data_IF_873297666931
#
_entry.id   IF_873297666931
#
_cell.length_a   1.000
_cell.length_b   1.000
_cell.length_c   1.000
_cell.angle_alpha   90.00
_cell.angle_beta   90.00
_cell.angle_gamma   90.00
#
_symmetry.space_group_name_H-M   'P 1'
#
loop_
_entity.id
_entity.type
_entity.pdbx_description
1 polymer ?
#
# COMPACT_ATOMS: atom_id res chain seq x y z
N UNK A 1 -20.07 0.39 -17.99
CA UNK A 1 -18.61 0.91 -18.04
C UNK A 1 -17.45 -0.14 -18.13
N UNK A 2 -16.89 -0.55 -19.03
CA UNK A 2 -15.76 -1.21 -19.01
C UNK A 2 -14.41 -0.37 -18.83
N UNK A 3 -13.98 -1.27 -17.37
CA UNK A 3 -12.56 -0.60 -17.46
C UNK A 3 -11.51 -1.77 -17.74
N UNK A 4 -10.34 -1.78 -17.97
CA UNK A 4 -9.03 -2.38 -18.27
C UNK A 4 -8.13 -1.46 -17.17
N UNK A 5 -8.29 -2.57 -15.89
CA UNK A 5 -6.86 -1.98 -15.15
C UNK A 5 -5.62 -3.24 -15.40
N UNK A 6 -4.51 -2.42 -15.56
CA UNK A 6 -2.98 -2.71 -15.72
C UNK A 6 -2.47 -2.55 -15.42
N UNK A 7 -1.56 -3.86 -14.80
CA UNK A 7 -0.44 -4.37 -13.38
C UNK A 7 0.05 -5.15 -13.61
N UNK A 8 1.18 -5.01 -13.02
CA UNK A 8 2.25 -6.38 -13.23
C UNK A 8 1.81 -8.03 -12.51
N UNK A 9 1.21 -7.66 -11.37
CA UNK A 9 1.11 -9.00 -10.38
C UNK A 9 -0.51 -8.72 -10.00
N UNK A 10 -1.05 -9.55 -9.64
CA UNK A 10 -2.60 -9.26 -8.69
C UNK A 10 -2.69 -10.76 -8.20
N UNK A 11 -3.05 -11.18 -7.30
CA UNK A 11 -3.66 -12.22 -6.19
C UNK A 11 -4.50 -13.26 -7.84
N UNK A 12 -4.16 -14.59 -7.39
CA UNK A 12 -3.49 -14.84 -5.80
C UNK A 12 -1.64 -15.26 -6.12
N UNK A 13 -1.71 -14.97 -7.26
CA UNK A 13 0.18 -14.86 -7.31
C UNK A 13 0.62 -14.07 -6.79
N UNK A 14 0.71 -12.95 -6.28
CA UNK A 14 1.39 -11.93 -5.14
C UNK A 14 0.05 -11.23 -4.25
N UNK A 15 0.49 -11.13 -3.15
CA UNK A 15 -0.09 -10.20 -2.10
C UNK A 15 1.10 -9.17 -1.33
N UNK A 16 0.42 -8.01 -1.99
CA UNK A 16 1.61 -6.36 -1.77
C UNK A 16 0.19 -5.25 -1.47
N UNK A 17 0.56 -4.46 -1.45
CA UNK A 17 -0.26 -2.95 -1.09
C UNK A 17 -0.82 -2.55 -2.35
N UNK A 18 -0.03 -2.34 -3.49
CA UNK A 18 -0.72 -1.88 -4.56
C UNK A 18 -2.08 -3.57 -5.10
N UNK A 19 -1.73 -4.62 -4.98
CA UNK A 19 -2.81 -5.62 -5.34
C UNK A 19 -4.24 -5.33 -4.34
N UNK A 20 -3.27 -5.41 -3.04
CA UNK A 20 -4.46 -4.63 -2.11
C UNK A 20 -5.64 -3.70 -2.74
N UNK A 21 -4.99 -2.59 -2.91
CA UNK A 21 -5.63 -1.13 -3.37
C UNK A 21 -6.23 -2.06 -4.97
N UNK A 22 -5.51 -2.53 -5.66
CA UNK A 22 -6.23 -2.61 -7.00
C UNK A 22 -7.93 -3.49 -6.68
N UNK A 23 -7.79 -4.47 -5.67
CA UNK A 23 -8.98 -5.26 -4.95
C UNK A 23 -9.60 -4.46 -4.47
N UNK A 24 -9.58 -3.39 -4.07
CA UNK A 24 -10.62 -2.42 -3.13
C UNK A 24 -11.37 -1.62 -4.19
N UNK A 25 -10.48 -1.34 -4.99
CA UNK A 25 -10.91 -0.35 -5.93
C UNK A 25 -11.90 -0.68 -7.23
N UNK A 26 -11.64 -1.83 -7.63
CA UNK A 26 -12.08 -3.00 -8.59
C UNK A 26 -13.51 -3.71 -7.80
N UNK A 27 -13.38 -3.85 -6.55
CA UNK A 27 -14.89 -4.11 -5.62
C UNK A 27 -15.42 -2.80 -5.44
N UNK A 28 -15.07 -1.71 -4.97
CA UNK A 28 -15.95 -0.80 -5.26
C UNK A 28 -16.69 -0.23 -6.39
N UNK A 29 -15.57 -0.58 -7.47
CA UNK A 29 -16.15 -0.05 -8.63
C UNK A 29 -17.51 -1.25 -9.44
N UNK A 30 -17.19 -2.54 -9.16
CA UNK A 30 -18.50 -3.51 -9.53
C UNK A 30 -19.21 -3.36 -8.63
N UNK A 31 -19.40 -2.91 -7.30
CA UNK A 31 -20.61 -2.58 -6.54
C UNK A 31 -21.23 -0.96 -7.36
N UNK A 32 -20.34 -0.29 -7.85
CA UNK A 32 -21.30 0.61 -8.92
C UNK A 32 -21.78 -0.22 -10.24
N UNK A 33 -21.56 -0.94 -10.85
CA UNK A 33 -21.79 -1.89 -11.86
C UNK A 33 -21.10 -1.30 -13.08
N UNK A 34 -19.92 -1.37 -12.63
CA UNK A 34 -18.66 -1.28 -13.69
C UNK A 34 -18.28 -2.89 -14.04
N UNK A 35 -17.84 -3.04 -15.22
CA UNK A 35 -16.91 -4.21 -15.54
C UNK A 35 -15.77 -4.07 -15.63
N UNK A 36 -14.73 -4.46 -14.36
CA UNK A 36 -13.44 -4.74 -14.36
C UNK A 36 -12.75 -6.04 -14.86
N UNK A 37 -11.65 -5.60 -15.78
CA UNK A 37 -10.54 -6.66 -16.28
C UNK A 37 -9.01 -6.17 -16.00
N UNK A 38 -8.69 -7.28 -15.51
CA UNK A 38 -7.11 -7.10 -15.01
C UNK A 38 -6.01 -7.52 -15.95
N UNK A 39 -5.46 -6.86 -16.58
CA UNK A 39 -4.56 -7.59 -17.24
C UNK A 39 -3.30 -7.98 -16.12
N UNK A 40 -2.64 -8.80 -16.00
CA UNK A 40 -1.27 -9.07 -15.02
C UNK A 40 -0.23 -10.06 -15.79
N UNK A 41 0.31 -10.45 -15.31
CA UNK A 41 1.64 -11.23 -15.66
C UNK A 41 1.55 -12.61 -14.39
N UNK A 42 1.88 -13.27 -14.64
CA UNK A 42 2.42 -14.28 -13.33
C UNK A 42 3.09 -15.59 -13.92
N UNK A 43 4.26 -15.71 -12.89
CA UNK A 43 5.09 -16.92 -13.35
C UNK A 43 4.58 -18.16 -13.79
N UNK A 44 2.98 -18.71 -12.89
CA UNK A 44 2.59 -19.72 -13.57
C UNK A 44 1.20 -19.53 -14.07
N UNK A 45 0.63 -18.83 -15.33
CA UNK A 45 -0.47 -18.43 -15.78
C UNK A 45 -0.87 -19.47 -16.12
N UNK A 46 -1.70 -20.19 -15.42
CA UNK A 46 -2.49 -21.87 -15.47
C UNK A 46 -2.82 -21.65 -14.23
N UNK A 47 -4.03 -21.71 -14.05
CA UNK A 47 -5.43 -21.28 -15.67
C UNK A 47 -5.11 -19.63 -15.85
N UNK A 48 -5.16 -19.37 -17.36
CA UNK A 48 -4.58 -17.89 -17.89
C UNK A 48 -5.79 -16.66 -17.66
N UNK A 49 -7.18 -17.79 -17.44
CA UNK A 49 -8.30 -16.42 -17.01
C UNK A 49 -8.96 -16.68 -15.17
N UNK A 50 -8.92 -16.22 -14.74
CA UNK A 50 -9.66 -16.30 -13.39
C UNK A 50 -10.56 -15.42 -12.85
N UNK A 51 -11.88 -15.79 -12.72
CA UNK A 51 -13.38 -15.16 -12.80
C UNK A 51 -13.21 -14.88 -10.98
N UNK A 52 -13.51 -13.42 -10.75
CA UNK A 52 -13.39 -13.29 -9.16
C UNK A 52 -14.65 -12.44 -9.17
N UNK A 53 -15.60 -12.06 -8.06
CA UNK A 53 -16.36 -11.26 -8.21
C UNK A 53 -16.28 -9.72 -8.50
N UNK A 54 -15.12 -9.31 -8.35
CA UNK A 54 -14.69 -8.13 -8.31
C UNK A 54 -14.33 -7.65 -10.07
N UNK A 55 -13.39 -8.96 -10.84
CA UNK A 55 -13.16 -8.62 -12.13
C UNK A 55 -12.72 -9.92 -12.76
N UNK A 56 -12.71 -9.67 -14.41
CA UNK A 56 -12.17 -10.59 -14.49
C UNK A 56 -10.52 -10.79 -14.81
N UNK A 57 -9.75 -11.91 -14.25
CA UNK A 57 -8.25 -11.85 -13.95
C UNK A 57 -7.73 -12.75 -15.52
N UNK A 58 -6.81 -11.45 -16.40
CA UNK A 58 -6.63 -12.30 -17.28
C UNK A 58 -4.54 -12.10 -17.13
N UNK A 59 -4.41 -13.29 -17.12
CA UNK A 59 -2.58 -14.01 -16.43
C UNK A 59 -2.15 -14.39 -17.50
N UNK A 60 -0.76 -13.29 -17.94
CA UNK A 60 0.19 -13.67 -19.06
C UNK A 60 1.50 -14.51 -18.61
N UNK A 61 1.67 -15.39 -18.94
CA UNK A 61 3.36 -15.65 -18.58
C UNK A 61 4.32 -14.54 -18.82
N UNK A 62 5.17 -14.49 -17.80
CA UNK A 62 6.28 -13.50 -17.93
C UNK A 62 7.09 -14.16 -18.90
N UNK A 63 7.89 -13.68 -19.82
CA UNK A 63 8.91 -13.98 -20.84
C UNK A 63 10.13 -14.10 -20.81
N UNK A 64 9.75 -12.55 -20.28
CA UNK A 64 11.32 -11.73 -19.84
C UNK A 64 11.28 -11.34 -18.65
N UNK A 65 12.13 -10.65 -17.81
CA UNK A 65 12.05 -9.94 -16.73
C UNK A 65 13.72 -9.07 -16.16
N UNK A 66 13.60 -8.00 -16.53
CA UNK A 66 14.53 -7.48 -16.07
C UNK A 66 14.56 -6.31 -14.95
N UNK A 67 15.18 -6.63 -13.78
CA UNK A 67 15.38 -5.61 -12.61
C UNK A 67 14.02 -5.25 -11.92
N UNK A 68 13.25 -6.47 -11.91
CA UNK A 68 11.83 -6.76 -11.04
C UNK A 68 10.76 -5.87 -12.13
N UNK A 69 11.06 -5.96 -13.32
CA UNK A 69 9.97 -5.71 -14.36
C UNK A 69 9.83 -6.32 -15.20
N UNK A 70 8.85 -7.62 -15.15
CA UNK A 70 8.21 -9.08 -15.63
C UNK A 70 7.67 -8.30 -17.13
N UNK A 71 7.97 -8.60 -18.08
CA UNK A 71 7.44 -8.68 -19.66
C UNK A 71 6.85 -10.02 -20.39
N UNK A 72 6.25 -9.73 -21.08
CA UNK A 72 4.96 -10.98 -21.42
C UNK A 72 4.89 -10.81 -23.22
N UNK A 73 5.43 -11.71 -23.58
CA UNK A 73 4.67 -11.19 -25.33
C UNK A 73 3.50 -11.64 -26.11
N UNK A 74 2.73 -12.46 -24.78
CA UNK A 74 1.56 -13.15 -25.09
C UNK A 74 0.49 -11.80 -24.73
N UNK A 75 1.26 -11.19 -23.58
CA UNK A 75 0.48 -9.95 -23.28
C UNK A 75 0.13 -8.88 -24.15
N UNK A 76 1.43 -8.42 -24.89
CA UNK A 76 1.57 -7.42 -25.62
C UNK A 76 0.86 -7.90 -27.02
N UNK A 77 0.67 -9.68 -27.57
CA UNK A 77 -0.22 -9.91 -28.81
C UNK A 77 -1.34 -9.67 -28.31
N UNK A 78 -1.97 -10.05 -27.06
CA UNK A 78 -3.68 -9.92 -26.80
C UNK A 78 -3.52 -8.34 -25.98
N UNK A 79 -2.81 -7.40 -26.51
CA UNK A 79 -3.37 -6.30 -25.63
C UNK A 79 -4.44 -5.40 -26.48
N UNK A 80 -4.31 -5.72 -27.61
CA UNK A 80 -5.14 -5.08 -28.76
C UNK A 80 -6.72 -5.29 -27.95
N UNK A 81 -6.82 -6.50 -28.20
CA UNK A 81 -8.29 -7.26 -27.82
C UNK A 81 -8.84 -6.74 -26.76
N UNK A 82 -7.65 -6.27 -25.27
CA UNK A 82 -8.29 -5.93 -24.37
C UNK A 82 -8.55 -4.28 -24.35
N UNK A 83 -8.08 -3.51 -25.41
CA UNK A 83 -8.28 -2.36 -25.60
C UNK A 83 -9.13 -2.22 -26.04
N UNK A 84 -9.84 -3.14 -27.30
CA UNK A 84 -11.07 -2.96 -28.31
C UNK A 84 -12.16 -3.46 -27.35
N UNK A 85 -11.91 -3.99 -25.81
CA UNK A 85 -13.09 -4.33 -24.99
C UNK A 85 -13.41 -3.09 -23.76
N UNK A 86 -12.29 -2.46 -23.61
CA UNK A 86 -12.30 -1.45 -22.52
C UNK A 86 -12.93 -0.20 -23.35
N UNK A 87 -13.87 0.36 -22.69
CA UNK A 87 -14.24 1.95 -22.33
C UNK A 87 -12.59 2.63 -22.30
N UNK A 88 -12.64 2.38 -20.89
CA UNK A 88 -11.22 2.88 -20.58
C UNK A 88 -10.04 2.16 -19.88
N UNK A 89 -8.74 2.46 -19.86
CA UNK A 89 -7.99 1.72 -19.34
C UNK A 89 -6.87 3.22 -18.10
N UNK A 90 -7.01 1.88 -17.23
CA UNK A 90 -6.07 2.16 -15.98
C UNK A 90 -4.70 1.79 -15.86
N UNK A 91 -3.64 2.06 -15.36
CA UNK A 91 -2.42 1.95 -15.76
C UNK A 91 -2.03 1.85 -14.11
N UNK A 92 -1.49 1.24 -13.02
CA UNK A 92 -0.82 1.50 -12.39
C UNK A 92 0.60 1.53 -12.48
N UNK A 93 1.30 2.56 -11.75
CA UNK A 93 2.70 3.01 -12.31
C UNK A 93 3.34 2.87 -10.71
N UNK A 94 4.57 2.17 -10.71
CA UNK A 94 5.47 2.10 -11.98
C UNK A 94 5.64 0.55 -12.52
N UNK A 95 5.28 0.59 -14.01
CA UNK A 95 5.73 -0.28 -14.60
C UNK A 95 5.96 -0.22 -16.17
N UNK A 96 7.34 -0.13 -16.50
CA UNK A 96 7.45 0.02 -17.92
C UNK A 96 7.49 -0.57 -18.67
N UNK A 97 7.01 -2.04 -19.17
CA UNK A 97 6.28 -2.36 -19.59
C UNK A 97 4.95 -1.93 -20.14
N UNK A 98 4.13 -1.98 -18.87
CA UNK A 98 2.60 -1.21 -18.99
C UNK A 98 2.90 0.41 -20.00
N UNK A 99 3.86 0.60 -19.71
CA UNK A 99 4.08 2.18 -20.58
C UNK A 99 4.37 1.99 -22.30
N UNK A 100 5.29 1.12 -22.22
CA UNK A 100 5.64 0.56 -23.67
C UNK A 100 4.56 0.15 -24.33
N UNK A 101 3.46 -0.74 -23.78
CA UNK A 101 2.16 -1.07 -24.69
C UNK A 101 1.45 -0.09 -24.56
N UNK A 102 0.88 0.93 -23.56
CA UNK A 102 0.16 2.37 -23.95
C UNK A 102 1.09 3.40 -25.17
N UNK A 103 2.49 3.09 -25.13
CA UNK A 103 2.58 4.14 -26.28
C UNK A 103 2.80 3.75 -27.90
N UNK A 104 2.55 2.10 -27.13
CA UNK A 104 3.11 1.72 -28.82
C UNK A 104 1.60 1.10 -29.18
N UNK A 105 0.70 1.21 -28.63
CA UNK A 105 -1.00 0.75 -28.93
C UNK A 105 -1.29 2.29 -29.72
N UNK A 106 -1.76 1.84 -31.12
CA UNK A 106 -2.44 2.58 -32.05
C UNK A 106 -4.04 2.88 -31.69
N UNK A 107 -4.84 2.42 -30.96
CA UNK A 107 -6.06 2.57 -30.36
C UNK A 107 -6.36 3.56 -29.20
N UNK A 108 -6.42 4.85 -29.20
CA UNK A 108 -6.54 5.83 -28.11
C UNK A 108 -8.07 5.42 -27.52
N UNK A 109 -7.40 4.58 -26.40
CA UNK A 109 -9.12 5.07 -25.28
C UNK A 109 -8.41 6.14 -24.35
N UNK A 110 -9.35 6.73 -23.48
CA UNK A 110 -9.08 7.28 -22.13
C UNK A 110 -9.06 6.62 -21.27
N UNK A 111 -7.52 7.52 -20.77
CA UNK A 111 -6.56 6.62 -20.01
C UNK A 111 -6.13 7.56 -18.59
N UNK A 112 -6.29 6.69 -17.54
CA UNK A 112 -5.72 7.19 -16.27
C UNK A 112 -4.67 6.25 -15.80
N UNK A 113 -3.64 7.02 -14.99
CA UNK A 113 -2.75 6.09 -14.47
C UNK A 113 -2.71 6.51 -13.21
N UNK A 114 -2.56 5.78 -11.69
CA UNK A 114 -2.49 5.90 -10.25
C UNK A 114 -0.69 5.88 -10.50
N UNK A 115 -0.09 6.91 -10.12
CA UNK A 115 1.15 6.70 -9.47
C UNK A 115 1.26 6.56 -8.03
N UNK A 116 2.10 5.38 -7.86
CA UNK A 116 1.89 4.66 -7.02
C UNK A 116 3.21 4.96 -5.80
N UNK A 117 4.21 5.60 -6.50
CA UNK A 117 5.52 5.25 -6.27
C UNK A 117 6.71 5.72 -7.16
N UNK A 118 7.82 6.67 -6.53
CA UNK A 118 8.70 6.98 -7.16
C UNK A 118 9.70 5.53 -7.30
N UNK A 119 10.73 5.26 -8.33
CA UNK A 119 11.37 4.66 -8.58
C UNK A 119 12.95 5.14 -7.74
N UNK A 120 12.99 4.43 -6.38
CA UNK A 120 14.11 5.09 -5.84
C UNK A 120 15.29 4.54 -5.90
N UNK A 121 15.40 2.61 -5.96
CA UNK A 121 16.52 2.11 -5.62
C UNK A 121 17.42 2.06 -6.68
N UNK A 122 16.85 1.87 -7.76
CA UNK A 122 17.54 1.74 -9.44
C UNK A 122 17.97 3.32 -10.55
N UNK A 123 18.59 3.80 -9.60
CA UNK A 123 18.69 5.04 -10.40
C UNK A 123 19.31 5.58 -11.51
N UNK A 124 20.27 4.68 -11.70
CA UNK A 124 21.03 4.50 -13.03
C UNK A 124 19.84 3.82 -14.30
N UNK A 125 18.88 2.88 -13.66
CA UNK A 125 18.18 2.98 -14.82
C UNK A 125 17.31 3.25 -14.89
N UNK A 126 16.53 4.18 -14.03
CA UNK A 126 15.30 4.99 -13.60
C UNK A 126 16.00 6.38 -14.64
N UNK A 127 17.21 6.72 -14.74
CA UNK A 127 17.74 7.98 -15.88
C UNK A 127 17.57 7.23 -16.99
N UNK A 128 17.37 6.20 -17.37
CA UNK A 128 17.23 5.41 -19.37
C UNK A 128 15.64 5.40 -19.09
N UNK A 129 15.37 4.89 -17.96
CA UNK A 129 13.80 4.74 -18.14
C UNK A 129 13.18 6.17 -18.40
N UNK A 130 13.75 7.43 -17.66
CA UNK A 130 12.94 8.62 -17.37
C UNK A 130 12.35 9.33 -18.85
N UNK A 131 13.03 8.87 -19.97
CA UNK A 131 12.16 9.49 -21.45
C UNK A 131 11.09 8.82 -21.59
N UNK A 132 10.56 7.35 -21.46
CA UNK A 132 9.82 6.75 -21.96
C UNK A 132 8.90 6.95 -20.57
N UNK A 133 9.02 7.24 -19.50
CA UNK A 133 8.10 7.69 -17.90
C UNK A 133 7.61 8.85 -18.40
N UNK A 134 8.31 9.96 -18.70
CA UNK A 134 7.85 10.98 -18.99
C UNK A 134 6.92 11.42 -19.90
N UNK A 135 7.34 10.74 -21.39
CA UNK A 135 6.16 10.64 -22.17
C UNK A 135 5.21 9.52 -22.36
N UNK A 136 5.39 8.61 -21.21
CA UNK A 136 3.97 7.79 -20.80
C UNK A 136 3.05 8.88 -19.84
N UNK A 137 3.65 9.62 -18.67
CA UNK A 137 2.76 10.12 -18.31
C UNK A 137 2.35 11.21 -18.33
N UNK A 138 2.54 12.16 -19.81
CA UNK A 138 2.14 13.23 -20.61
C UNK A 138 1.41 12.63 -21.66
N UNK A 139 1.10 11.26 -21.65
CA UNK A 139 0.32 11.09 -23.28
C UNK A 139 -1.33 10.35 -21.93
N UNK A 140 -1.41 10.05 -21.33
CA UNK A 140 -2.54 9.86 -20.70
C UNK A 140 -3.68 10.78 -20.06
N UNK A 141 -4.68 10.46 -20.29
CA UNK A 141 -5.37 11.60 -20.30
C UNK A 141 -5.91 12.16 -18.60
N UNK A 142 -5.69 11.79 -17.45
CA UNK A 142 -4.95 11.45 -16.23
C UNK A 142 -4.66 10.76 -15.43
N UNK A 143 -3.45 12.02 -14.92
CA UNK A 143 -2.16 11.12 -13.80
C UNK A 143 -3.35 11.49 -12.26
N UNK A 144 -3.20 10.43 -11.05
CA UNK A 144 -3.17 10.29 -10.10
C UNK A 144 -2.64 10.19 -8.99
N UNK A 145 -2.41 10.90 -8.13
CA UNK A 145 -1.49 10.93 -6.88
C UNK A 145 -2.19 10.11 -5.54
N UNK A 146 -1.56 9.80 -5.20
CA UNK A 146 -2.15 8.97 -3.84
C UNK A 146 -2.15 9.84 -2.98
N UNK A 147 -1.91 10.91 -2.41
CA UNK A 147 -1.68 11.51 -1.47
C UNK A 147 -1.02 13.53 -1.77
N UNK A 148 -1.85 14.64 -1.23
CA UNK A 148 -0.73 15.67 -1.68
C UNK A 148 0.41 15.94 -0.87
N UNK A 149 0.75 15.51 -0.36
CA UNK A 149 2.13 15.07 0.57
C UNK A 149 3.08 14.42 -0.89
N UNK A 150 2.83 13.68 -1.33
CA UNK A 150 3.68 12.89 -2.26
C UNK A 150 3.67 13.74 -3.82
N UNK A 151 2.43 14.33 -3.94
CA UNK A 151 2.37 15.04 -5.15
C UNK A 151 2.98 16.20 -5.09
N UNK A 152 3.64 16.51 -3.77
CA UNK A 152 4.42 18.24 -3.76
C UNK A 152 5.43 17.70 -3.71
N UNK A 153 6.13 16.38 -3.04
CA UNK A 153 7.62 16.27 -3.08
C UNK A 153 7.90 15.20 -3.90
N UNK A 154 7.16 14.62 -5.01
CA UNK A 154 7.63 13.78 -6.03
C UNK A 154 8.24 14.89 -6.92
N UNK A 155 9.27 14.85 -7.47
CA UNK A 155 10.33 15.48 -8.27
C UNK A 155 9.86 15.56 -9.88
N UNK A 156 8.70 13.90 -9.99
CA UNK A 156 8.59 13.68 -11.35
C UNK A 156 6.92 14.42 -11.05
N UNK A 157 5.98 13.95 -10.21
CA UNK A 157 4.81 14.75 -10.32
C UNK A 157 4.78 16.33 -10.48
N UNK A 158 5.65 16.87 -9.92
CA UNK A 158 6.10 18.25 -10.29
C UNK A 158 5.92 19.01 -11.13
N UNK A 159 6.92 17.91 -12.26
CA UNK A 159 6.91 18.49 -13.10
C UNK A 159 5.77 17.95 -14.47
N UNK A 160 4.88 17.45 -14.26
CA UNK A 160 4.03 17.25 -15.50
C UNK A 160 2.97 18.57 -15.40
N UNK A 161 3.07 18.52 -16.93
CA UNK A 161 2.19 19.77 -17.19
C UNK A 161 1.08 19.97 -17.10
N UNK A 162 0.25 18.34 -16.69
CA UNK A 162 -1.24 19.02 -15.85
C UNK A 162 -1.32 18.49 -14.43
N UNK A 163 -2.03 19.05 -13.65
CA UNK A 163 -1.97 18.85 -12.53
C UNK A 163 -2.34 17.32 -12.15
N UNK A 164 -1.63 16.36 -11.48
CA UNK A 164 -2.22 15.48 -11.39
C UNK A 164 -3.63 15.64 -10.38
N UNK A 165 -4.41 15.01 -10.08
CA UNK A 165 -5.18 14.68 -8.90
C UNK A 165 -5.25 14.24 -7.73
N UNK A 166 -5.47 14.10 -6.69
CA UNK A 166 -4.93 13.16 -5.33
C UNK A 166 -6.34 12.66 -5.27
N UNK A 167 -6.28 11.20 -5.83
CA UNK A 167 -7.38 10.26 -4.79
C UNK A 167 -6.55 9.10 -3.81
N UNK A 168 -6.60 9.35 -2.26
CA UNK A 168 -6.10 8.43 -1.79
C UNK A 168 -6.52 6.67 -1.84
N UNK A 169 -5.51 6.59 -1.26
CA UNK A 169 -6.15 4.62 -1.54
C UNK A 169 -6.90 4.33 -0.16
N UNK A 170 -7.96 3.74 -0.68
CA UNK A 170 -8.78 3.12 0.50
C UNK A 170 -8.49 1.75 0.74
N UNK A 171 -9.68 1.50 2.17
CA UNK A 171 -9.73 0.02 2.15
C UNK A 171 -11.05 -0.22 2.96
N UNK A 172 -11.86 -0.74 2.57
CA UNK A 172 -13.24 -1.37 3.03
C UNK A 172 -13.20 -2.57 4.31
N UNK A 173 -14.42 -1.80 5.37
CA UNK A 173 -13.97 -3.15 6.54
C UNK A 173 -14.32 -4.15 5.95
N UNK A 174 -15.42 -4.35 5.49
CA UNK A 174 -15.77 -5.80 4.92
C UNK A 174 -14.96 -6.42 4.41
N UNK A 175 -13.45 -5.92 4.27
CA UNK A 175 -12.04 -6.99 3.42
C UNK A 175 -11.50 -6.90 4.72
N UNK A 176 -11.50 -6.43 6.01
CA UNK A 176 -11.00 -7.33 7.08
C UNK A 176 -11.96 -7.46 8.00
N UNK A 177 -12.44 -8.68 7.86
CA UNK A 177 -13.44 -9.41 8.72
C UNK A 177 -13.49 -9.38 10.62
N UNK A 178 -14.02 -9.18 11.03
CA UNK A 178 -13.66 -9.08 12.91
C UNK A 178 -13.33 -10.37 13.27
N UNK A 179 -12.31 -10.41 14.02
CA UNK A 179 -11.61 -11.60 14.65
C UNK A 179 -12.45 -12.01 15.90
N UNK A 180 -12.44 -13.42 15.35
CA UNK A 180 -13.02 -14.14 16.02
C UNK A 180 -12.68 -14.36 17.88
N UNK A 181 -13.78 -14.03 18.66
CA UNK A 181 -13.57 -14.37 20.05
C UNK A 181 -12.62 -15.27 20.45
N UNK A 182 -12.77 -16.20 20.25
CA UNK A 182 -11.52 -17.44 20.27
C UNK A 182 -10.41 -16.85 19.80
N UNK A 183 -10.38 -16.31 18.97
CA UNK A 183 -9.00 -15.54 18.58
C UNK A 183 -8.29 -14.84 19.04
N UNK A 184 -9.37 -13.73 19.55
CA UNK A 184 -8.81 -12.45 20.67
C UNK A 184 -8.32 -13.47 21.97
N UNK A 185 -9.03 -14.03 22.66
CA UNK A 185 -8.78 -14.62 23.61
C UNK A 185 -7.35 -15.37 23.98
N UNK A 186 -7.34 -16.01 22.64
CA UNK A 186 -5.63 -16.54 22.47
C UNK A 186 -4.67 -15.65 21.98
N UNK A 187 -5.00 -14.71 21.48
CA UNK A 187 -3.89 -13.78 21.05
C UNK A 187 -3.65 -13.13 22.73
N UNK A 188 -4.86 -12.49 23.45
CA UNK A 188 -4.78 -11.81 24.70
C UNK A 188 -4.20 -12.92 25.91
N UNK A 189 -4.50 -14.22 25.85
CA UNK A 189 -3.44 -15.13 26.26
C UNK A 189 -2.22 -15.32 26.15
N UNK A 190 -1.69 -15.08 24.78
CA UNK A 190 -0.18 -15.46 24.56
C UNK A 190 0.51 -13.82 24.78
N UNK A 191 0.22 -12.70 24.47
CA UNK A 191 0.81 -11.59 24.46
C UNK A 191 -0.17 -10.18 25.46
N UNK A 192 -0.78 -10.71 26.18
CA UNK A 192 -1.52 -9.75 26.88
C UNK A 192 -2.50 -9.23 25.93
N UNK A 193 -2.41 -7.26 26.51
CA UNK A 193 -2.91 -6.48 25.91
C UNK A 193 -2.15 -5.49 25.88
N UNK A 194 -2.44 -4.13 25.24
CA UNK A 194 -1.78 -2.92 25.17
C UNK A 194 -0.34 -2.96 24.47
N UNK A 195 0.16 -3.84 23.78
CA UNK A 195 1.36 -3.96 23.19
C UNK A 195 1.89 -2.90 22.35
N UNK A 196 2.74 -2.80 21.54
CA UNK A 196 3.22 -2.24 20.19
C UNK A 196 3.08 -2.63 19.41
N UNK A 197 3.03 -2.99 17.98
CA UNK A 197 2.40 -3.84 17.04
C UNK A 197 2.89 -3.03 15.89
N UNK A 198 3.84 -4.02 14.93
CA UNK A 198 4.39 -3.90 13.72
C UNK A 198 3.41 -4.75 12.69
N UNK A 199 3.43 -4.29 11.83
CA UNK A 199 2.37 -5.64 10.76
C UNK A 199 3.54 -5.40 9.14
N UNK A 200 3.95 -5.97 8.56
CA UNK A 200 4.37 -5.77 7.20
C UNK A 200 5.72 -6.96 6.88
N UNK A 201 6.05 -6.93 5.37
CA UNK A 201 6.94 -7.66 4.87
C UNK A 201 8.38 -6.98 5.41
N UNK A 202 8.94 -7.85 6.33
CA UNK A 202 10.65 -7.40 6.48
C UNK A 202 11.05 -6.85 5.50
N UNK A 203 11.11 -5.76 4.96
CA UNK A 203 12.24 -4.99 4.17
C UNK A 203 13.06 -3.96 4.64
N UNK A 204 13.99 -3.74 3.98
CA UNK A 204 15.26 -2.88 4.50
C UNK A 204 14.79 -1.44 4.61
N UNK A 205 13.79 -0.79 4.25
CA UNK A 205 13.15 0.70 3.98
C UNK A 205 11.88 1.06 5.31
N UNK A 206 11.83 -0.48 6.40
CA UNK A 206 10.85 -0.38 6.92
C UNK A 206 11.14 0.24 8.62
N UNK A 207 12.33 0.56 8.78
CA UNK A 207 13.16 0.68 9.68
C UNK A 207 13.22 0.17 11.08
N UNK A 208 13.11 -1.12 10.84
CA UNK A 208 12.91 -2.32 11.81
C UNK A 208 14.29 -1.93 13.09
N UNK A 209 15.25 -1.70 12.51
CA UNK A 209 16.16 -1.51 13.04
C UNK A 209 16.17 -0.11 14.11
N UNK A 210 15.74 0.16 14.12
CA UNK A 210 15.31 1.90 14.73
C UNK A 210 14.19 1.25 15.97
N UNK A 211 13.32 0.44 15.33
CA UNK A 211 12.16 0.32 16.17
C UNK A 211 12.65 -1.12 17.49
N UNK A 212 13.70 -1.86 17.24
CA UNK A 212 14.15 -2.64 17.38
C UNK A 212 15.26 -1.85 18.68
N UNK A 213 15.67 -1.12 18.48
CA UNK A 213 16.69 -0.35 19.13
C UNK A 213 15.39 1.02 20.43
N UNK A 214 14.59 1.13 19.87
CA UNK A 214 13.27 1.71 20.54
C UNK A 214 12.98 0.78 21.68
N UNK A 215 12.48 -0.36 21.43
CA UNK A 215 11.98 -1.40 21.73
C UNK A 215 12.99 -1.62 23.42
N UNK A 216 13.97 -1.83 23.08
CA UNK A 216 15.46 -1.93 24.22
C UNK A 216 15.01 -1.05 25.45
N UNK A 217 14.59 0.30 25.39
CA UNK A 217 14.46 1.56 26.17
C UNK A 217 13.07 1.88 26.85
N UNK A 218 12.08 1.22 26.01
CA UNK A 218 10.65 1.08 26.56
C UNK A 218 10.32 -0.39 27.64
N UNK A 219 9.46 -0.15 28.22
CA UNK A 219 9.10 -1.49 29.36
C UNK A 219 7.68 -1.33 28.67
N UNK A 220 7.91 -2.27 27.58
CA UNK A 220 6.38 -2.61 26.65
C UNK A 220 6.62 -3.25 26.07
N UNK A 221 5.76 -4.60 25.68
CA UNK A 221 5.88 -5.24 24.26
C UNK A 221 5.80 -4.85 23.38
N UNK A 222 6.70 -5.66 22.19
CA UNK A 222 6.58 -5.18 20.99
C UNK A 222 6.73 -6.18 20.13
N UNK A 223 5.66 -6.16 19.31
CA UNK A 223 4.95 -7.13 18.43
C UNK A 223 5.09 -7.02 16.93
N UNK A 224 6.24 -7.79 16.45
CA UNK A 224 6.65 -7.63 14.85
C UNK A 224 5.70 -8.69 14.32
N UNK A 225 4.82 -8.62 13.36
CA UNK A 225 4.44 -9.71 12.30
C UNK A 225 4.47 -9.37 11.26
N UNK A 226 4.88 -10.75 10.32
CA UNK A 226 5.15 -10.53 8.65
C UNK A 226 6.55 -11.57 8.47
N UNK A 227 6.82 -11.40 7.40
CA UNK A 227 7.84 -12.48 7.06
C UNK A 227 8.37 -11.35 5.96
N UNK A 228 10.08 -11.67 5.65
CA UNK A 228 10.31 -11.09 4.58
C UNK A 228 12.29 -11.14 4.76
N UNK A 229 13.21 -10.88 3.81
CA UNK A 229 14.34 -10.96 3.53
C UNK A 229 15.43 -10.63 4.56
N UNK A 230 14.87 -9.80 5.91
CA UNK A 230 15.58 -8.85 6.59
C UNK A 230 15.05 -9.65 8.08
N UNK A 231 14.12 -10.84 7.98
CA UNK A 231 13.78 -11.53 9.56
C UNK A 231 14.88 -11.62 10.21
N UNK A 232 15.84 -12.57 9.77
CA UNK A 232 16.84 -13.01 10.40
C UNK A 232 17.56 -12.38 10.86
N UNK A 233 18.20 -11.24 10.11
CA UNK A 233 19.11 -9.96 10.53
C UNK A 233 18.49 -9.51 11.79
N UNK A 234 17.26 -9.24 11.56
CA UNK A 234 16.30 -8.33 12.66
C UNK A 234 16.31 -9.28 14.18
N UNK A 235 15.99 -10.85 14.18
CA UNK A 235 16.37 -11.27 15.15
C UNK A 235 17.60 -11.34 15.57
N UNK A 236 18.92 -11.64 14.88
CA UNK A 236 20.06 -11.58 15.43
C UNK A 236 20.61 -9.46 16.07
N UNK A 237 19.96 -8.96 15.86
CA UNK A 237 19.94 -7.36 16.17
C UNK A 237 18.96 -7.36 17.29
N UNK A 238 17.84 -7.83 17.62
CA UNK A 238 17.06 -7.73 18.97
C UNK A 238 18.28 -9.15 19.62
N UNK A 239 18.65 -9.70 19.76
CA UNK A 239 19.51 -10.99 20.61
C UNK A 239 20.28 -9.92 21.18
N UNK A 240 21.63 -9.38 19.64
CA UNK A 240 22.82 -8.21 20.37
C UNK A 240 22.18 -7.21 21.27
N UNK A 241 21.07 -6.71 21.20
CA UNK A 241 21.22 -5.88 22.22
C UNK A 241 20.12 -5.92 23.19
N UNK A 242 19.89 -7.39 24.01
CA UNK A 242 19.51 -7.98 24.21
C UNK A 242 18.17 -7.27 24.68
N UNK A 243 17.32 -7.03 23.51
CA UNK A 243 15.79 -6.59 23.51
C UNK A 243 15.02 -7.77 23.79
N UNK A 244 14.75 -8.28 24.74
CA UNK A 244 13.89 -9.35 25.42
C UNK A 244 12.60 -9.45 25.14
N UNK A 245 12.10 -8.00 25.48
CA UNK A 245 10.61 -7.40 24.98
C UNK A 245 10.16 -7.68 23.31
N UNK A 246 10.99 -8.34 22.65
CA UNK A 246 10.21 -8.08 21.06
C UNK A 246 9.72 -9.81 21.29
N UNK A 247 8.88 -9.96 20.25
CA UNK A 247 8.32 -11.11 19.86
C UNK A 247 7.98 -11.11 18.37
N UNK A 248 8.91 -11.61 17.38
CA UNK A 248 8.79 -11.81 16.04
C UNK A 248 7.53 -13.15 15.73
N UNK A 249 6.33 -13.24 15.20
CA UNK A 249 5.49 -13.84 14.93
C UNK A 249 5.16 -14.83 13.81
N UNK A 250 6.11 -14.47 12.95
CA UNK A 250 6.46 -14.85 11.80
C UNK A 250 5.46 -14.21 10.27
N UNK A 251 4.36 -14.59 9.82
CA UNK A 251 3.47 -14.46 8.86
C UNK A 251 2.47 -14.68 9.71
N UNK A 252 1.26 -13.80 9.68
CA UNK A 252 -0.21 -14.24 10.37
C UNK A 252 -1.24 -13.98 9.57
N UNK A 253 -2.38 -14.77 9.83
CA UNK A 253 -3.47 -14.49 8.48
C UNK A 253 -3.98 -13.00 8.80
N UNK A 254 -5.13 -12.63 8.23
CA UNK A 254 -5.75 -11.25 8.13
C UNK A 254 -6.67 -11.82 9.34
N UNK A 255 -7.37 -12.43 9.79
CA UNK A 255 -7.74 -12.61 11.02
C UNK A 255 -6.83 -12.29 12.42
N UNK A 256 -5.67 -13.11 12.08
CA UNK A 256 -4.87 -12.90 13.22
C UNK A 256 -4.42 -11.42 13.53
N UNK A 257 -3.99 -10.66 12.01
CA UNK A 257 -3.83 -9.32 12.15
C UNK A 257 -5.25 -8.30 12.48
N UNK A 258 -6.17 -8.68 12.34
CA UNK A 258 -7.46 -8.14 13.21
C UNK A 258 -7.24 -8.59 14.75
N UNK A 259 -7.13 -9.52 15.25
CA UNK A 259 -6.69 -9.61 16.69
C UNK A 259 -6.00 -8.96 17.34
N UNK A 260 -4.85 -8.64 16.81
CA UNK A 260 -3.69 -8.17 17.35
C UNK A 260 -3.50 -6.57 17.00
N UNK A 261 -4.07 -6.06 15.78
CA UNK A 261 -4.88 -4.95 15.63
C UNK A 261 -5.77 -4.72 17.04
N UNK A 262 -6.73 -5.54 17.16
CA UNK A 262 -7.44 -4.95 17.91
C UNK A 262 -6.80 -5.06 19.93
N UNK A 263 -5.99 -5.82 19.92
CA UNK A 263 -5.43 -5.60 21.75
C UNK A 263 -4.27 -5.17 21.54
N UNK A 264 -3.87 -4.16 20.19
CA UNK A 264 -2.87 -3.54 20.61
C UNK A 264 -2.75 -2.03 21.16
N UNK A 265 -1.87 -1.27 21.81
CA UNK A 265 -1.75 0.08 22.36
C UNK A 265 -1.64 1.12 21.32
N UNK A 266 -1.13 0.38 20.03
CA UNK A 266 -0.42 1.46 19.27
C UNK A 266 0.15 0.78 18.19
N UNK A 267 -0.11 1.29 16.82
CA UNK A 267 0.92 0.32 15.85
C UNK A 267 2.20 1.60 15.25
N UNK A 268 2.91 0.23 15.18
CA UNK A 268 4.46 1.61 15.18
C UNK A 268 4.55 1.57 13.22
N UNK A 269 4.73 2.23 12.85
CA UNK A 269 5.20 2.03 11.23
C UNK A 269 6.47 2.53 11.42
N UNK A 270 7.64 2.48 11.14
CA UNK A 270 9.06 3.72 11.43
C UNK A 270 9.32 3.68 10.05
N UNK A 271 8.82 3.46 8.94
CA UNK A 271 9.33 3.31 7.81
C UNK A 271 10.01 4.80 7.65
N UNK A 272 11.67 4.53 7.11
CA UNK A 272 12.51 5.48 6.84
C UNK A 272 12.80 6.19 5.72
N UNK A 273 12.59 4.99 4.34
CA UNK A 273 12.87 5.85 2.88
C UNK A 273 11.18 5.76 2.63
N UNK A 274 11.62 6.86 1.76
CA UNK A 274 10.22 7.14 0.29
C UNK A 274 9.88 5.67 -0.58
N UNK A 275 10.40 4.80 -0.51
CA UNK A 275 9.69 3.02 -0.76
C UNK A 275 8.55 3.03 -0.02
N UNK A 276 8.53 3.79 0.37
CA UNK A 276 7.09 3.78 1.49
C UNK A 276 6.36 4.76 0.66
N UNK A 277 5.60 4.71 -0.05
CA UNK A 277 5.01 5.44 -0.69
C UNK A 277 3.68 6.12 0.19
N UNK A 278 3.00 5.28 0.57
CA UNK A 278 1.83 5.60 0.82
C UNK A 278 1.59 4.97 2.21
N UNK A 279 1.62 3.63 2.58
CA UNK A 279 1.48 3.33 4.11
C UNK A 279 0.54 2.34 4.48
N UNK A 280 0.11 1.65 3.41
CA UNK A 280 -1.86 0.67 3.90
C UNK A 280 -2.04 0.18 5.18
N UNK A 281 -1.03 -0.13 5.74
CA UNK A 281 -0.89 -0.63 7.73
C UNK A 281 -0.94 0.38 8.38
N UNK A 282 -1.15 1.54 8.01
CA UNK A 282 -1.52 2.60 8.46
C UNK A 282 -3.10 2.56 8.69
N UNK A 283 -3.58 2.59 7.31
CA UNK A 283 -5.37 2.60 6.70
C UNK A 283 -5.71 1.41 7.79
N UNK A 284 -5.13 0.72 7.89
CA UNK A 284 -5.59 -1.37 8.48
C UNK A 284 -5.58 -0.38 10.07
N UNK A 285 -4.59 0.07 10.69
CA UNK A 285 -4.58 0.79 12.14
C UNK A 285 -5.60 1.76 12.48
N UNK A 286 -5.64 2.86 11.87
CA UNK A 286 -6.65 3.86 11.36
C UNK A 286 -7.63 3.04 11.94
N UNK A 287 -8.39 1.99 10.66
CA UNK A 287 -9.58 1.62 10.82
C UNK A 287 -9.94 0.80 12.43
N UNK A 288 -8.81 0.19 12.78
CA UNK A 288 -8.96 -0.21 14.31
C UNK A 288 -9.10 0.73 15.05
N UNK A 289 -9.29 1.68 14.87
CA UNK A 289 -8.87 3.20 16.24
C UNK A 289 -7.36 2.97 16.81
N UNK A 290 -6.71 2.36 16.41
CA UNK A 290 -5.21 2.30 16.55
C UNK A 290 -4.65 3.70 17.00
N UNK A 291 -3.84 4.40 17.19
CA UNK A 291 -3.14 5.48 17.44
C UNK A 291 -1.96 5.10 16.54
N UNK A 292 -1.40 5.73 15.84
CA UNK A 292 -0.01 5.23 15.00
C UNK A 292 1.54 6.22 15.54
N UNK A 293 1.82 5.62 15.26
CA UNK A 293 3.66 6.52 15.46
C UNK A 293 4.30 5.96 14.13
N UNK A 294 4.35 7.13 13.57
CA UNK A 294 5.23 6.86 12.16
C UNK A 294 6.28 8.01 11.70
N UNK A 295 7.13 7.47 10.57
CA UNK A 295 8.32 8.73 10.32
C UNK A 295 8.10 9.84 9.46
N UNK A 296 7.91 11.04 9.72
CA UNK A 296 8.36 11.66 8.43
C UNK A 296 9.32 11.71 7.41
N UNK A 297 8.71 11.47 6.14
CA UNK A 297 9.46 11.01 5.01
C UNK A 297 9.03 11.34 3.66
N UNK A 298 8.26 12.75 3.75
CA UNK A 298 7.90 12.99 2.61
C UNK A 298 6.59 12.34 2.05
N UNK A 299 6.09 11.43 2.00
CA UNK A 299 5.32 10.52 1.69
C UNK A 299 4.07 10.58 2.26
N UNK A 300 3.20 9.45 1.55
CA UNK A 300 1.65 9.65 2.01
C UNK A 300 1.21 9.48 3.48
N UNK A 301 2.72 8.64 4.03
CA UNK A 301 2.47 8.34 5.10
C UNK A 301 2.20 9.70 6.14
N UNK A 302 2.48 10.74 5.73
CA UNK A 302 1.91 11.78 6.88
C UNK A 302 0.63 12.30 6.65
N UNK A 303 -0.05 12.11 5.74
CA UNK A 303 -1.39 12.25 4.99
C UNK A 303 -2.31 11.40 5.80
N UNK A 304 -1.49 10.33 6.42
CA UNK A 304 -2.64 9.44 6.58
C UNK A 304 -1.80 9.65 8.45
N UNK A 305 -1.19 9.67 8.43
CA UNK A 305 -0.76 9.67 10.54
C UNK A 305 -0.69 11.61 10.97
N UNK A 306 -1.57 12.43 11.29
CA UNK A 306 -1.33 13.53 11.37
C UNK A 306 -0.83 13.37 12.95
N UNK A 307 0.43 14.51 13.39
CA UNK A 307 0.71 14.82 14.54
C UNK A 307 -0.32 14.91 15.66
N UNK A 308 -0.03 14.55 16.83
CA UNK A 308 -1.16 15.10 17.80
C UNK A 308 -2.87 14.99 17.62
N UNK A 309 -3.17 13.83 16.16
CA UNK A 309 -4.27 14.23 15.95
C UNK A 309 -5.11 13.08 15.98
N UNK A 310 -4.09 12.30 14.99
CA UNK A 310 -4.19 10.45 15.11
C UNK A 310 -2.91 9.39 15.52
N UNK A 311 -1.99 10.35 15.63
CA UNK A 311 -0.83 9.30 15.93
C UNK A 311 0.11 10.23 16.54
N UNK A 312 1.17 9.90 16.16
CA UNK A 312 2.66 10.88 16.63
C UNK A 312 3.78 10.68 15.72
N UNK A 313 4.47 11.65 15.00
CA UNK A 313 4.82 11.16 14.29
C UNK A 313 6.84 12.16 14.36
N UNK A 314 7.40 10.94 13.95
CA UNK A 314 8.93 11.17 14.84
C UNK A 314 10.00 11.61 13.52
N UNK A 315 11.04 11.84 13.45
CA UNK A 315 12.24 11.99 12.81
C UNK A 315 12.72 10.48 12.00
N UNK A 316 12.65 9.98 11.06
CA UNK A 316 13.46 8.70 10.30
C UNK A 316 14.65 8.35 11.25
N UNK A 317 14.65 7.46 11.33
CA UNK A 317 15.98 6.61 12.28
C UNK A 317 16.47 7.45 13.65
N UNK A 318 15.61 7.51 14.34
CA UNK A 318 15.71 8.55 15.87
C UNK A 318 14.93 7.62 16.58
N UNK A 319 15.84 6.44 17.12
CA UNK A 319 15.48 5.54 18.03
C UNK A 319 14.58 5.93 19.44
N UNK A 320 15.73 7.07 19.85
CA UNK A 320 15.04 7.88 20.61
C UNK A 320 13.70 8.28 21.09
N UNK A 321 13.51 9.52 19.62
CA UNK A 321 12.18 10.05 19.39
C UNK A 321 11.07 9.03 19.73
N UNK A 322 11.65 7.65 19.10
CA UNK A 322 10.82 6.80 18.75
C UNK A 322 10.24 6.02 20.17
N UNK A 323 11.39 5.92 20.84
CA UNK A 323 11.02 5.41 22.21
C UNK A 323 10.49 6.33 23.02
N UNK A 324 10.27 7.71 22.85
CA UNK A 324 9.63 8.50 23.61
C UNK A 324 8.21 8.47 23.43
N UNK A 325 7.94 8.56 21.99
CA UNK A 325 6.87 8.39 21.37
C UNK A 325 6.13 7.09 22.04
N UNK A 326 7.03 6.07 22.15
CA UNK A 326 5.99 4.66 22.17
C UNK A 326 5.41 5.03 24.06
N UNK A 327 6.90 5.65 24.78
CA UNK A 327 6.57 5.59 26.30
C UNK A 327 5.25 6.44 26.85
N UNK A 328 5.39 7.75 26.32
CA UNK A 328 3.82 8.58 26.02
C UNK A 328 3.01 7.86 26.03
N UNK A 329 2.37 7.12 24.46
CA UNK A 329 1.11 6.54 24.51
C UNK A 329 0.94 5.37 25.95
N UNK A 330 2.27 4.69 26.25
CA UNK A 330 2.11 3.48 26.87
C UNK A 330 1.55 3.97 28.41
N UNK A 331 2.20 4.93 28.81
CA UNK A 331 1.52 6.51 29.84
C UNK A 331 0.35 6.72 29.79
N UNK A 332 0.51 7.27 29.10
CA UNK A 332 -0.78 8.44 28.60
C UNK A 332 -2.18 7.71 28.10
N UNK A 333 -3.17 6.60 28.69
CA UNK A 333 -3.97 5.96 27.73
C UNK A 333 -4.99 6.90 27.41
N UNK A 334 -5.06 8.14 28.32
CA UNK A 334 -6.22 8.71 27.42
C UNK A 334 -6.21 9.00 25.92
N UNK A 335 -4.56 10.00 25.89
CA UNK A 335 -4.32 10.33 25.24
C UNK A 335 -4.35 9.71 23.94
N UNK A 336 -3.79 8.19 24.15
CA UNK A 336 -3.66 6.95 23.11
C UNK A 336 -5.13 6.71 22.81
N UNK A 337 -6.13 6.83 23.41
CA UNK A 337 -7.44 6.84 22.67
C UNK A 337 -7.93 7.42 22.01
N UNK A 338 -7.92 9.30 22.43
CA UNK A 338 -7.79 10.35 21.62
C UNK A 338 -7.53 10.12 20.30
N UNK A 339 -6.17 9.70 20.58
CA UNK A 339 -5.77 9.77 19.03
C UNK A 339 -6.36 8.56 18.11
N UNK A 340 -6.11 7.50 18.75
CA UNK A 340 -6.83 6.42 18.17
C UNK A 340 -8.20 6.95 17.37
N UNK A 341 -9.13 7.81 18.34
CA UNK A 341 -10.30 7.88 17.85
C UNK A 341 -9.87 8.80 16.68
N UNK A 342 -9.50 10.10 16.34
CA UNK A 342 -8.52 10.73 15.84
C UNK A 342 -8.57 10.14 14.53
N UNK A 343 -7.60 8.83 14.57
CA UNK A 343 -7.43 8.35 13.73
C UNK A 343 -8.68 7.63 12.67
N UNK A 344 -9.88 7.07 13.42
CA UNK A 344 -10.63 6.13 13.24
C UNK A 344 -11.85 7.15 12.39
N UNK A 345 -11.62 8.55 12.72
CA UNK A 345 -12.77 9.53 12.18
C UNK A 345 -12.08 9.81 11.12
N UNK A 346 -10.38 10.03 11.06
CA UNK A 346 -9.76 10.43 9.34
C UNK A 346 -9.91 9.21 8.65
N UNK A 347 -9.67 8.03 8.93
CA UNK A 347 -10.46 6.65 8.09
C UNK A 347 -11.80 6.65 7.45
N UNK A 348 -12.44 7.13 7.91
CA UNK A 348 -13.88 7.23 7.66
C UNK A 348 -14.64 8.02 6.91
N UNK A 349 -13.39 9.46 6.99
CA UNK A 349 -13.78 10.43 6.49
C UNK A 349 -12.81 10.62 4.85
N UNK A 350 -11.47 9.69 4.64
CA UNK A 350 -10.67 9.74 3.30
C UNK A 350 -10.17 8.81 3.02
N UNK A 351 -10.24 7.50 4.02
CA UNK A 351 -9.53 6.16 2.95
C UNK A 351 -10.34 5.19 3.06
N UNK A 352 -11.61 5.29 2.90
CA UNK A 352 -12.34 4.20 2.91
C UNK A 352 -12.30 3.71 1.05
N UNK A 353 -12.60 2.09 0.71
CA UNK A 353 -12.37 1.79 -0.49
C UNK A 353 -13.60 2.24 -1.12
N UNK A 354 -14.54 2.56 -0.88
CA UNK A 354 -15.96 3.07 -1.52
C UNK A 354 -15.82 4.44 -2.02
N UNK A 355 -15.42 5.15 -1.18
CA UNK A 355 -14.63 6.96 -1.02
C UNK A 355 -13.80 7.02 -2.66
N UNK A 356 -12.33 6.24 -2.40
CA UNK A 356 -11.74 5.88 -3.12
C UNK A 356 -12.48 5.36 -4.73
N UNK A 357 -13.23 4.38 -4.65
CA UNK A 357 -13.72 3.90 -6.20
C UNK A 357 -14.82 4.77 -6.56
N UNK A 358 -15.72 5.60 -5.81
CA UNK A 358 -16.49 6.79 -5.80
C UNK A 358 -15.67 7.79 -6.86
N UNK A 359 -14.42 8.13 -6.21
CA UNK A 359 -13.68 9.66 -7.19
C UNK A 359 -13.25 9.09 -7.97
N UNK A 360 -12.65 7.58 -8.20
CA UNK A 360 -12.06 7.23 -9.63
C UNK A 360 -13.47 6.89 -10.82
N UNK A 361 -14.35 6.38 -10.33
CA UNK A 361 -15.81 6.67 -11.64
C UNK A 361 -16.40 7.94 -11.72
N UNK A 362 -16.26 8.93 -10.55
CA UNK A 362 -15.81 10.68 -11.36
C UNK A 362 -14.89 10.74 -12.45
N UNK A 363 -13.65 10.31 -12.47
CA UNK A 363 -12.96 10.52 -13.40
C UNK A 363 -13.35 10.21 -14.68
N UNK A 364 -13.53 8.54 -14.67
CA UNK A 364 -13.65 7.38 -15.87
C UNK A 364 -14.99 8.36 -16.45
N UNK A 365 -16.05 8.59 -15.89
CA UNK A 365 -17.73 9.48 -16.09
C UNK A 365 -16.82 10.77 -16.89
N UNK A 366 -16.04 11.35 -16.18
CA UNK A 366 -15.57 12.75 -16.87
C UNK A 366 -14.80 13.04 -18.33
N UNK A 367 -14.15 11.77 -18.21
CA UNK A 367 -13.28 11.16 -19.47
C UNK A 367 -13.97 10.49 -20.81
N UNK A 368 -15.31 9.83 -20.28
CA UNK A 368 -15.83 9.50 -21.59
C UNK A 368 -16.54 10.38 -22.04
N UNK A 369 -17.34 11.30 -21.13
CA UNK A 369 -18.12 12.65 -21.58
C UNK A 369 -17.59 13.47 -22.87
N UNK A 370 -15.89 13.55 -22.63
CA UNK A 370 -15.63 14.36 -23.46
C UNK A 370 -15.01 13.97 -24.91
#
# INVERSE_FOLDING_TARGET
>A
MRVLHVYKTYFPDTMGGIEQVLLQLTRGLADQGVQNRLLVLSPDAKPGIISRPEAEVYRYPITAQLASNPMSVQAWRHFREHMAWADIVHYQFPWPFADLLHLLHKGRKPSVVTYQSDIVRQKRLATLYRPLMTRFLSSVDQVVATSPDYLESSPVLSQLARQPKVIPNGLDESSCPPAPASLLAHWRQVLGEGFFLFVGVLRYYKGLDTLIQAASRVNALVVIAGDGPEQERLRVAAQTLSATNIRFLGHVSDLDKAALLHLARAFVFPSHLRSEAFGMALIEAAMYARPMISCDIGSGMSYINLHGVTGLVVPPEASAALADAMERLRLDHSFAQTLGQGARQRYEQFFTGRQMAAAYLAIYQRLLDK
#
